data_IF_069581874316
#
_entry.id   IF_069581874316
#
_cell.length_a   1.000
_cell.length_b   1.000
_cell.length_c   1.000
_cell.angle_alpha   90.00
_cell.angle_beta   90.00
_cell.angle_gamma   90.00
#
_symmetry.space_group_name_H-M   'P 1'
#
loop_
_entity.id
_entity.type
_entity.pdbx_description
1 polymer ?
#
# COMPACT_ATOMS: atom_id res chain seq x y z
N UNK A 1 34.21 -13.40 9.80
CA UNK A 1 35.19 -13.46 7.91
C UNK A 1 35.43 -14.33 7.18
N UNK A 2 36.50 -15.42 8.40
CA UNK A 2 36.31 -17.16 8.00
C UNK A 2 35.68 -17.60 7.47
N UNK A 3 34.18 -17.56 7.68
CA UNK A 3 33.00 -18.40 7.75
C UNK A 3 32.18 -17.80 6.17
N UNK A 4 32.42 -16.45 6.55
CA UNK A 4 31.66 -15.72 5.10
C UNK A 4 32.49 -16.12 3.39
N UNK A 5 33.82 -15.94 3.95
CA UNK A 5 34.93 -15.61 2.52
C UNK A 5 35.37 -17.05 2.20
N UNK A 6 34.79 -18.15 2.90
CA UNK A 6 34.90 -19.29 2.42
C UNK A 6 34.18 -20.54 2.04
N UNK A 7 32.63 -19.90 1.43
CA UNK A 7 31.51 -20.56 0.88
C UNK A 7 31.05 -21.52 1.97
N UNK A 8 31.23 -21.43 3.33
CA UNK A 8 30.68 -22.04 4.44
C UNK A 8 29.19 -21.38 4.87
N UNK A 9 28.56 -21.78 3.96
CA UNK A 9 27.11 -20.89 4.10
C UNK A 9 26.34 -21.25 5.29
N UNK A 10 26.25 -22.86 5.71
CA UNK A 10 25.83 -23.22 7.10
C UNK A 10 26.58 -22.63 8.48
N UNK A 11 27.55 -22.98 8.12
CA UNK A 11 28.49 -22.21 9.26
C UNK A 11 28.21 -20.85 9.54
N UNK A 12 28.22 -19.83 8.75
CA UNK A 12 27.96 -18.44 8.80
C UNK A 12 26.44 -18.15 9.38
N UNK A 13 25.40 -19.15 8.68
CA UNK A 13 23.94 -18.67 9.24
C UNK A 13 24.09 -19.53 10.68
N UNK A 14 24.68 -20.32 11.13
CA UNK A 14 24.57 -20.84 12.76
C UNK A 14 25.24 -19.56 13.43
N UNK A 15 26.47 -19.18 13.48
CA UNK A 15 27.23 -17.79 14.23
C UNK A 15 25.74 -16.46 13.58
N UNK A 16 25.10 -16.27 12.78
CA UNK A 16 24.21 -15.07 12.76
C UNK A 16 23.17 -15.58 13.53
N UNK A 17 22.37 -16.74 13.64
CA UNK A 17 21.30 -17.29 14.68
C UNK A 17 21.92 -17.24 16.33
N UNK A 18 23.09 -17.71 16.53
CA UNK A 18 23.64 -17.76 17.23
C UNK A 18 24.00 -15.78 18.01
N UNK A 19 24.28 -14.76 17.27
CA UNK A 19 24.23 -13.20 18.03
C UNK A 19 23.13 -12.79 17.90
N UNK A 20 22.02 -12.95 16.67
CA UNK A 20 21.05 -12.70 17.22
C UNK A 20 19.90 -13.11 18.28
N UNK A 21 19.98 -14.35 18.47
CA UNK A 21 19.95 -14.85 19.87
C UNK A 21 20.24 -14.30 21.26
N UNK A 22 21.85 -13.71 21.02
CA UNK A 22 22.39 -13.34 22.48
C UNK A 22 21.26 -11.59 22.40
N UNK A 23 20.79 -11.39 21.61
CA UNK A 23 20.41 -9.67 21.44
C UNK A 23 19.28 -9.83 21.56
N UNK A 24 18.37 -11.27 22.02
CA UNK A 24 16.91 -11.07 21.77
C UNK A 24 15.91 -10.72 21.15
N UNK A 25 16.65 -10.90 19.54
CA UNK A 25 15.61 -11.17 18.09
C UNK A 25 15.00 -12.21 18.62
N UNK A 26 13.60 -11.76 18.00
CA UNK A 26 12.78 -13.06 18.00
C UNK A 26 13.31 -14.21 16.88
N UNK A 27 13.30 -15.42 17.01
CA UNK A 27 13.41 -16.36 15.61
C UNK A 27 13.17 -15.95 14.55
N UNK A 28 13.10 -16.19 13.56
CA UNK A 28 13.61 -15.63 12.13
C UNK A 28 12.30 -17.07 12.22
N UNK A 29 10.89 -16.22 11.52
CA UNK A 29 9.79 -16.22 11.07
C UNK A 29 10.16 -17.34 9.59
N UNK A 30 10.08 -18.44 9.53
CA UNK A 30 10.30 -19.59 8.96
C UNK A 30 9.63 -19.09 7.31
N UNK A 31 8.17 -18.69 7.86
CA UNK A 31 7.09 -18.17 6.94
C UNK A 31 7.84 -16.94 5.73
N UNK A 32 8.51 -16.40 6.84
CA UNK A 32 8.97 -14.99 6.21
C UNK A 32 10.32 -15.25 5.13
N UNK A 33 11.26 -16.47 6.13
CA UNK A 33 12.34 -16.25 5.39
C UNK A 33 12.16 -17.27 4.33
N UNK A 34 11.03 -18.43 4.01
CA UNK A 34 10.70 -18.73 2.66
C UNK A 34 10.35 -17.99 1.32
N UNK A 35 9.22 -16.97 1.83
CA UNK A 35 7.94 -16.43 1.77
C UNK A 35 9.06 -14.81 0.29
N UNK A 36 9.50 -14.52 1.30
CA UNK A 36 10.23 -13.31 1.09
C UNK A 36 9.17 -11.77 0.96
N UNK A 37 8.67 -11.82 1.98
CA UNK A 37 7.26 -11.40 2.13
C UNK A 37 7.44 -10.71 3.46
N UNK A 38 7.61 -8.89 3.21
CA UNK A 38 7.76 -8.14 3.75
C UNK A 38 6.64 -8.14 4.87
N UNK A 39 6.48 -7.85 6.07
CA UNK A 39 5.22 -8.06 7.07
C UNK A 39 4.15 -7.23 6.96
N UNK A 40 4.24 -5.76 6.44
CA UNK A 40 3.18 -5.25 5.86
C UNK A 40 2.43 -5.98 4.17
N UNK A 41 3.02 -6.39 3.71
CA UNK A 41 2.51 -7.03 2.55
C UNK A 41 1.62 -8.14 3.08
N UNK A 42 2.38 -9.14 4.15
CA UNK A 42 1.30 -10.22 4.52
C UNK A 42 0.00 -9.88 5.19
N UNK A 43 -0.15 -8.71 6.10
CA UNK A 43 -1.29 -8.32 6.27
C UNK A 43 -2.39 -7.90 5.29
N UNK A 44 -2.05 -7.50 4.38
CA UNK A 44 -2.72 -7.18 3.54
C UNK A 44 -3.30 -8.36 1.92
N UNK A 45 -1.66 -9.17 2.16
CA UNK A 45 -2.91 -10.27 1.57
C UNK A 45 -3.80 -11.33 2.58
N UNK A 46 -3.36 -11.48 3.98
CA UNK A 46 -4.86 -12.13 4.62
C UNK A 46 -6.21 -11.03 4.43
N UNK A 47 -6.02 -10.00 4.43
CA UNK A 47 -7.14 -9.20 4.08
C UNK A 47 -7.98 -9.71 2.97
N UNK A 48 -7.03 -9.89 1.82
CA UNK A 48 -7.87 -9.95 0.55
C UNK A 48 -8.07 -11.44 0.68
N UNK A 49 -7.30 -12.09 1.02
CA UNK A 49 -7.98 -13.74 1.01
C UNK A 49 -9.46 -13.86 1.76
N UNK A 50 -9.14 -13.57 3.08
CA UNK A 50 -10.53 -12.93 3.96
C UNK A 50 -11.52 -12.42 3.24
N UNK A 51 -11.44 -11.07 2.54
CA UNK A 51 -12.51 -11.27 1.37
C UNK A 51 -12.90 -12.34 0.45
N UNK A 52 -12.26 -12.61 -0.08
CA UNK A 52 -12.46 -13.71 -1.09
C UNK A 52 -12.66 -15.27 -0.29
N UNK A 53 -13.16 -15.24 0.63
CA UNK A 53 -13.13 -16.21 1.85
C UNK A 53 -12.19 -17.75 1.71
N UNK A 54 -11.03 -17.49 1.53
CA UNK A 54 -10.01 -18.14 1.17
C UNK A 54 -8.71 -18.20 2.00
N UNK A 55 -9.04 -17.68 3.43
CA UNK A 55 -7.89 -17.38 4.64
C UNK A 55 -6.86 -18.75 4.57
N UNK A 56 -7.60 -19.92 4.36
CA UNK A 56 -6.69 -21.25 4.71
C UNK A 56 -5.74 -21.61 3.75
N UNK A 57 -6.09 -20.68 2.65
CA UNK A 57 -5.34 -20.64 1.42
C UNK A 57 -4.12 -19.83 1.56
N UNK A 58 -3.46 -19.28 2.57
CA UNK A 58 -2.12 -18.35 2.77
C UNK A 58 -1.25 -19.16 2.53
N UNK A 59 -0.72 -20.36 2.94
CA UNK A 59 0.89 -21.04 2.52
C UNK A 59 0.22 -21.47 1.23
N UNK A 60 -0.66 -21.44 0.37
CA UNK A 60 -0.63 -21.88 -0.91
C UNK A 60 -0.48 -20.80 -1.97
N UNK A 61 -0.44 -19.12 -1.29
CA UNK A 61 -0.10 -18.14 -2.08
C UNK A 61 1.32 -18.25 -1.93
N UNK A 62 1.95 -17.97 -0.39
CA UNK A 62 2.95 -18.36 -0.08
C UNK A 62 4.10 -19.06 -1.06
N UNK A 63 3.65 -20.47 -1.33
CA UNK A 63 4.51 -21.28 -2.16
C UNK A 63 4.39 -20.53 -3.45
N UNK A 64 3.04 -19.73 -3.80
CA UNK A 64 3.02 -19.42 -5.11
C UNK A 64 3.66 -18.19 -5.79
N UNK A 65 4.07 -17.39 -4.90
CA UNK A 65 4.70 -16.41 -5.03
C UNK A 65 6.22 -16.32 -5.55
N UNK A 66 7.10 -17.04 -5.18
CA UNK A 66 8.57 -17.35 -6.38
C UNK A 66 8.42 -17.68 -7.36
N UNK A 67 6.91 -18.27 -7.64
CA UNK A 67 7.07 -18.50 -9.02
C UNK A 67 6.25 -17.51 -10.01
N UNK A 68 5.39 -16.48 -9.53
CA UNK A 68 4.88 -15.56 -10.08
C UNK A 68 5.97 -14.54 -10.28
N UNK A 69 6.69 -14.72 -9.21
CA UNK A 69 8.21 -13.63 -9.19
C UNK A 69 9.18 -14.19 -9.99
N UNK A 70 9.13 -15.34 -10.63
CA UNK A 70 9.77 -16.01 -11.57
C UNK A 70 9.35 -15.55 -13.24
N UNK A 71 8.04 -15.74 -12.69
CA UNK A 71 7.01 -15.50 -14.42
C UNK A 71 7.19 -13.92 -14.79
N UNK A 72 7.39 -13.30 -13.52
CA UNK A 72 7.28 -11.57 -13.74
C UNK A 72 8.94 -11.07 -13.95
N UNK A 73 9.79 -12.13 -14.05
CA UNK A 73 11.39 -11.58 -14.73
C UNK A 73 11.79 -11.27 -13.39
N UNK A 74 12.29 -12.00 -12.38
CA UNK A 74 12.50 -11.65 -11.02
C UNK A 74 12.74 -10.71 -10.51
N UNK A 75 12.16 -9.71 -10.34
CA UNK A 75 12.17 -8.26 -9.71
C UNK A 75 12.59 -8.45 -8.38
N UNK A 76 13.15 -7.39 -7.72
CA UNK A 76 14.01 -7.11 -6.51
C UNK A 76 12.59 -7.06 -5.48
N UNK A 77 12.14 -7.81 -4.57
CA UNK A 77 10.62 -7.75 -3.52
C UNK A 77 11.07 -6.38 -2.38
N UNK A 78 11.16 -4.81 -3.34
CA UNK A 78 11.07 -4.09 -2.60
C UNK A 78 9.72 -2.79 -3.25
N UNK A 79 9.16 -2.56 -2.41
CA UNK A 79 7.77 -1.25 -2.52
C UNK A 79 8.37 -0.66 -4.26
N UNK A 80 7.76 -0.49 -4.89
CA UNK A 80 6.62 -1.51 -5.15
C UNK A 80 6.39 -2.29 -5.76
N UNK A 81 7.02 -3.38 -6.11
CA UNK A 81 6.88 -4.18 -7.10
C UNK A 81 6.45 -5.81 -5.63
N UNK A 82 7.55 -5.45 -4.64
CA UNK A 82 6.90 -6.69 -3.38
C UNK A 82 5.49 -6.73 -3.70
N UNK A 83 4.90 -5.08 -3.41
CA UNK A 83 3.50 -5.58 -3.24
C UNK A 83 2.76 -6.83 -4.62
N UNK A 84 3.01 -5.68 -5.98
CA UNK A 84 2.22 -6.10 -7.10
C UNK A 84 2.59 -7.78 -7.14
N UNK A 85 3.62 -8.61 -6.92
CA UNK A 85 3.74 -9.56 -6.86
C UNK A 85 3.15 -10.14 -6.01
N UNK A 86 2.95 -10.10 -4.59
CA UNK A 86 2.30 -10.26 -3.82
C UNK A 86 0.65 -10.23 -3.92
N UNK A 87 0.24 -8.93 -4.61
CA UNK A 87 -1.37 -9.32 -4.80
C UNK A 87 -1.64 -10.09 -5.93
N UNK A 88 -0.43 -10.10 -6.81
CA UNK A 88 -0.80 -10.96 -7.84
C UNK A 88 -1.10 -12.85 -7.62
N UNK A 89 -0.03 -13.08 -6.72
CA UNK A 89 -0.34 -14.41 -6.26
C UNK A 89 -1.87 -14.43 -5.30
N UNK A 90 -2.15 -13.40 -4.31
CA UNK A 90 -3.83 -13.80 -4.17
C UNK A 90 -4.37 -13.80 -5.09
N UNK A 91 -4.55 -12.85 -6.15
CA UNK A 91 -5.37 -13.43 -7.44
C UNK A 91 -5.37 -14.60 -8.19
N UNK A 92 -3.98 -14.96 -8.48
CA UNK A 92 -3.46 -16.41 -9.10
C UNK A 92 -4.66 -17.54 -8.29
N UNK A 93 -4.66 -17.49 -6.80
CA UNK A 93 -4.92 -18.95 -6.37
C UNK A 93 -6.32 -18.33 -6.33
N UNK A 94 -7.30 -16.93 -5.89
CA UNK A 94 -8.33 -16.88 -5.91
C UNK A 94 -9.09 -17.63 -7.74
N UNK A 95 -8.06 -17.05 -8.59
CA UNK A 95 -8.98 -17.44 -9.97
C UNK A 95 -8.29 -19.36 -10.17
N UNK A 96 -7.71 -19.87 -9.43
CA UNK A 96 -7.34 -21.37 -9.27
C UNK A 96 -8.64 -22.25 -8.33
N UNK A 97 -8.94 -21.40 -7.69
CA UNK A 97 -10.20 -21.93 -6.63
C UNK A 97 -11.60 -21.57 -7.12
N UNK A 98 -11.59 -20.74 -8.28
CA UNK A 98 -12.51 -20.51 -9.44
C UNK A 98 -13.02 -21.70 -10.30
N UNK A 99 -11.80 -22.39 -10.44
CA UNK A 99 -11.86 -23.21 -11.76
C UNK A 99 -11.01 -22.47 -13.12
N UNK A 100 -10.55 -21.50 -13.08
CA UNK A 100 -10.03 -20.62 -13.98
C UNK A 100 -8.35 -20.81 -14.44
N UNK A 101 -7.78 -19.80 -15.36
CA UNK A 101 -6.44 -19.80 -15.51
C UNK A 101 -5.90 -19.05 -14.49
N UNK A 102 -4.31 -19.72 -13.82
CA UNK A 102 -3.84 -18.79 -12.78
C UNK A 102 -3.73 -17.55 -13.10
N UNK A 103 -3.56 -16.78 -14.69
CA UNK A 103 -3.70 -15.60 -14.70
C UNK A 103 -4.62 -14.60 -15.49
N UNK A 104 -5.80 -15.60 -14.54
CA UNK A 104 -6.78 -14.93 -15.39
C UNK A 104 -7.34 -13.47 -14.92
N UNK A 105 -7.15 -13.34 -13.41
CA UNK A 105 -7.74 -12.26 -12.98
C UNK A 105 -5.89 -11.34 -12.86
N UNK A 106 -5.50 -10.72 -13.89
CA UNK A 106 -4.56 -9.77 -13.70
C UNK A 106 -4.49 -8.22 -13.36
N UNK A 107 -4.05 -7.96 -12.15
CA UNK A 107 -4.06 -6.28 -11.63
C UNK A 107 -3.47 -5.56 -12.79
N UNK A 108 -3.74 -4.10 -12.98
CA UNK A 108 -3.35 -3.81 -14.28
C UNK A 108 -1.79 -3.09 -13.53
N UNK A 109 -1.31 -3.31 -12.38
CA UNK A 109 0.24 -3.15 -12.00
C UNK A 109 0.97 -4.15 -12.16
N UNK A 110 1.04 -5.15 -11.92
CA UNK A 110 1.38 -6.66 -12.92
C UNK A 110 1.01 -6.62 -13.97
N UNK A 111 0.01 -6.40 -14.75
CA UNK A 111 0.21 -6.11 -16.13
C UNK A 111 1.28 -4.94 -16.61
N UNK A 112 1.43 -3.95 -16.38
CA UNK A 112 2.60 -2.95 -15.88
C UNK A 112 4.04 -3.39 -16.13
N UNK A 113 4.11 -4.25 -14.71
CA UNK A 113 5.49 -4.64 -14.70
C UNK A 113 5.83 -5.41 -15.87
N UNK A 114 4.66 -6.26 -16.26
CA UNK A 114 5.42 -7.64 -17.29
C UNK A 114 5.60 -6.74 -18.70
N UNK A 115 4.30 -5.25 -19.14
CA UNK A 115 4.76 -4.74 -20.09
C UNK A 115 6.24 -3.97 -20.12
N UNK A 116 6.90 -3.78 -19.10
CA UNK A 116 8.51 -3.17 -18.96
C UNK A 116 8.16 -1.68 -18.50
N UNK A 117 6.92 -1.03 -17.88
CA UNK A 117 6.45 -0.10 -17.39
C UNK A 117 7.54 0.71 -16.20
N UNK A 118 8.00 -0.64 -15.25
CA UNK A 118 8.80 -0.50 -14.25
C UNK A 118 10.33 -0.27 -14.16
N UNK A 119 10.49 -0.50 -15.94
CA UNK A 119 12.21 -0.60 -15.62
C UNK A 119 12.56 -2.25 -16.11
N UNK A 120 13.44 -2.43 -16.65
CA UNK A 120 14.15 -3.95 -16.92
C UNK A 120 14.12 -4.96 -15.90
N UNK A 121 13.82 -5.59 -15.84
CA UNK A 121 13.64 -7.01 -15.07
C UNK A 121 15.62 -7.66 -14.80
N UNK A 122 16.08 -8.03 -14.16
CA UNK A 122 17.17 -9.23 -13.72
C UNK A 122 17.17 -10.16 -14.81
N UNK A 123 16.07 -11.03 -15.37
CA UNK A 123 15.38 -12.13 -15.97
C UNK A 123 14.43 -11.38 -17.13
N UNK A 124 14.46 -11.75 -17.90
CA UNK A 124 13.53 -11.76 -19.12
C UNK A 124 12.36 -12.32 -19.38
N UNK A 125 11.07 -11.33 -19.27
CA UNK A 125 9.65 -12.31 -19.18
C UNK A 125 9.52 -12.61 -20.40
N UNK A 126 9.10 -13.48 -20.34
CA UNK A 126 8.49 -14.59 -21.80
C UNK A 126 7.71 -14.43 -22.32
N UNK A 127 8.07 -13.71 -23.98
CA UNK A 127 7.33 -12.90 -24.99
C UNK A 127 5.87 -13.50 -24.76
N UNK A 128 5.91 -14.86 -24.77
CA UNK A 128 4.52 -15.13 -25.21
C UNK A 128 3.25 -15.30 -23.85
N UNK A 129 4.14 -14.98 -22.54
CA UNK A 129 3.57 -14.60 -21.25
C UNK A 129 3.44 -13.26 -21.21
N UNK A 130 4.16 -12.39 -21.89
CA UNK A 130 3.55 -10.75 -21.94
C UNK A 130 2.95 -10.70 -23.48
N UNK A 131 2.68 -11.57 -24.07
CA UNK A 131 1.13 -11.33 -24.89
C UNK A 131 0.12 -11.60 -24.42
N UNK A 132 0.27 -13.35 -24.04
CA UNK A 132 -1.04 -13.27 -22.79
C UNK A 132 -1.34 -12.29 -21.89
N UNK A 133 -0.40 -11.62 -20.91
CA UNK A 133 -1.18 -10.56 -20.29
C UNK A 133 -1.10 -9.43 -20.49
N UNK A 134 -0.03 -9.04 -21.82
CA UNK A 134 -0.17 -7.31 -21.93
C UNK A 134 -1.02 -7.11 -23.78
N UNK A 135 -1.17 -8.10 -24.32
CA UNK A 135 -1.43 -7.97 -26.20
C UNK A 135 -0.03 -7.84 -26.67
N UNK A 136 0.73 -7.50 -26.21
CA UNK A 136 2.20 -7.26 -27.05
C UNK A 136 3.19 -8.49 -26.55
N UNK A 137 4.41 -8.65 -27.26
CA UNK A 137 5.20 -9.60 -27.23
C UNK A 137 6.58 -8.48 -26.89
N UNK A 138 6.23 -7.59 -27.33
CA UNK A 138 7.55 -6.81 -26.86
C UNK A 138 7.05 -5.72 -25.79
N UNK A 139 8.46 -5.66 -25.10
CA UNK A 139 8.53 -4.91 -23.96
C UNK A 139 8.75 -3.26 -24.57
N UNK A 140 7.43 -2.57 -23.77
CA UNK A 140 7.58 -1.22 -23.88
C UNK A 140 7.96 -0.65 -22.40
N UNK A 141 9.13 0.28 -22.35
CA UNK A 141 9.74 1.37 -21.40
C UNK A 141 8.22 2.08 -21.10
N UNK A 142 8.32 2.31 -19.87
CA UNK A 142 7.69 3.35 -19.51
C UNK A 142 7.86 5.13 -20.32
N UNK A 143 7.34 5.50 -21.30
CA UNK A 143 7.67 6.75 -21.81
C UNK A 143 6.95 8.14 -21.47
N UNK A 144 8.29 8.87 -20.91
CA UNK A 144 8.22 10.53 -20.75
C UNK A 144 8.06 11.15 -21.29
N UNK A 145 7.90 11.03 -22.29
CA UNK A 145 7.88 12.23 -23.37
C UNK A 145 6.23 12.19 -23.72
N UNK A 146 5.60 12.13 -23.33
CA UNK A 146 3.92 12.40 -23.31
C UNK A 146 3.18 12.99 -22.14
N UNK A 147 4.30 13.38 -20.73
CA UNK A 147 4.09 14.12 -19.78
C UNK A 147 3.10 14.93 -20.06
N UNK A 148 2.06 15.51 -19.32
CA UNK A 148 1.75 16.60 -19.40
C UNK A 148 1.09 17.02 -17.77
N UNK A 149 1.60 18.30 -17.53
CA UNK A 149 1.20 18.97 -16.53
C UNK A 149 -0.33 18.99 -15.94
N UNK A 150 -0.41 18.65 -14.77
CA UNK A 150 -1.39 18.46 -14.28
C UNK A 150 -2.48 19.97 -14.23
N UNK A 151 -3.54 19.68 -14.70
CA UNK A 151 -4.52 21.68 -14.60
C UNK A 151 -4.31 21.91 -13.30
N UNK A 152 -4.32 23.16 -13.30
CA UNK A 152 -4.25 24.13 -11.74
C UNK A 152 -5.36 25.05 -12.64
N UNK A 153 -6.73 24.62 -11.47
CA UNK A 153 -8.12 25.86 -12.05
C UNK A 153 -8.31 26.31 -11.40
N UNK A 154 -8.72 27.86 -11.22
CA UNK A 154 -9.31 28.54 -10.31
C UNK A 154 -10.46 27.99 -9.52
N UNK A 155 -10.87 28.37 -8.47
CA UNK A 155 -11.72 28.31 -7.48
C UNK A 155 -12.69 29.06 -7.06
N UNK A 156 -13.55 29.33 -7.78
CA UNK A 156 -15.23 29.67 -7.65
C UNK A 156 -15.19 29.97 -6.25
N UNK A 157 -15.01 28.99 -5.87
CA UNK A 157 -15.85 29.33 -4.29
C UNK A 157 -14.88 30.39 -3.48
N UNK A 158 -13.58 30.35 -3.75
CA UNK A 158 -12.21 30.80 -3.00
C UNK A 158 -11.72 32.55 -3.99
N UNK A 159 -12.86 32.95 -4.50
CA UNK A 159 -12.55 34.46 -4.72
C UNK A 159 -12.03 34.05 -6.69
N UNK A 160 -11.75 32.99 -7.35
CA UNK A 160 -11.07 32.18 -8.28
C UNK A 160 -9.94 32.23 -7.94
N UNK A 161 -9.22 32.28 -6.60
CA UNK A 161 -8.02 31.81 -6.59
C UNK A 161 -7.70 30.33 -7.44
N UNK A 162 -6.20 30.28 -7.39
CA UNK A 162 -5.84 28.56 -8.33
C UNK A 162 -5.66 27.85 -7.43
N UNK A 163 -5.90 26.73 -7.75
CA UNK A 163 -5.88 25.54 -6.67
C UNK A 163 -4.07 25.28 -6.44
N UNK A 164 -3.69 25.55 -7.05
CA UNK A 164 -2.20 25.84 -6.21
C UNK A 164 -1.32 27.12 -6.52
N UNK A 165 -0.99 27.62 -5.11
CA UNK A 165 -0.63 29.00 -5.49
C UNK A 165 1.40 29.07 -5.78
N UNK A 166 1.94 27.87 -5.21
CA UNK A 166 3.06 28.04 -4.88
C UNK A 166 4.17 26.70 -5.65
N UNK A 167 5.29 26.40 -5.53
CA UNK A 167 5.80 24.83 -6.62
C UNK A 167 5.41 23.61 -5.61
N UNK A 168 5.34 23.85 -4.02
CA UNK A 168 5.24 22.77 -3.58
C UNK A 168 3.63 22.32 -3.41
N UNK A 169 2.69 23.39 -3.69
CA UNK A 169 1.42 22.80 -4.01
C UNK A 169 1.04 22.16 -5.58
N UNK A 170 1.99 22.68 -6.43
CA UNK A 170 1.75 22.10 -7.58
C UNK A 170 2.76 20.81 -7.70
N UNK A 171 3.69 20.44 -7.00
CA UNK A 171 4.63 19.56 -7.06
C UNK A 171 3.82 18.48 -6.08
N UNK A 172 2.71 18.78 -5.24
CA UNK A 172 1.41 17.79 -4.58
C UNK A 172 0.34 17.80 -4.96
N UNK A 173 0.08 18.83 -6.48
CA UNK A 173 -0.68 17.98 -7.32
C UNK A 173 -0.06 17.46 -8.16
N UNK A 174 1.18 17.47 -9.01
CA UNK A 174 1.59 16.58 -10.10
C UNK A 174 1.74 15.09 -9.08
N UNK A 175 1.93 14.83 -7.96
CA UNK A 175 2.38 13.41 -7.38
C UNK A 175 1.23 12.41 -7.01
N UNK A 176 -0.05 13.49 -6.44
CA UNK A 176 -1.07 12.81 -5.78
C UNK A 176 -2.80 14.18 -6.08
N UNK A 177 -2.97 14.24 -7.81
CA UNK A 177 -3.89 15.08 -7.89
C UNK A 177 -4.91 15.09 -6.89
N UNK A 178 -5.79 13.08 -7.33
CA UNK A 178 -7.32 13.29 -6.39
C UNK A 178 -7.17 13.77 -5.15
N UNK A 179 -5.89 13.52 -4.11
CA UNK A 179 -5.72 14.04 -2.46
C UNK A 179 -5.68 15.41 -2.66
N UNK A 180 -4.53 15.96 -3.31
CA UNK A 180 -4.00 17.42 -3.55
C UNK A 180 -5.54 18.74 -3.97
N UNK A 181 -6.38 17.83 -4.81
CA UNK A 181 -7.26 18.77 -5.40
C UNK A 181 -7.98 18.90 -4.26
N UNK A 182 -8.67 18.34 -3.22
CA UNK A 182 -9.83 18.12 -2.41
C UNK A 182 -8.63 19.11 -1.32
N UNK A 183 -7.96 18.56 -0.75
CA UNK A 183 -6.70 19.38 0.47
C UNK A 183 -6.80 21.02 -0.09
N UNK A 184 -6.13 21.17 -1.40
CA UNK A 184 -5.85 22.56 -1.45
C UNK A 184 -7.11 23.55 -1.80
N UNK A 185 -8.53 22.65 -2.34
CA UNK A 185 -9.51 23.34 -2.66
C UNK A 185 -9.98 23.43 -1.29
N UNK A 186 -10.06 23.05 -0.15
CA UNK A 186 -10.67 23.43 0.87
C UNK A 186 -10.05 24.42 1.68
N UNK A 187 -8.49 23.77 1.60
CA UNK A 187 -7.42 25.10 2.48
C UNK A 187 -7.72 26.60 1.64
N UNK A 188 -8.00 26.65 0.13
CA UNK A 188 -8.23 27.73 -0.13
C UNK A 188 -9.41 28.51 0.15
N UNK A 189 -11.07 27.66 0.07
CA UNK A 189 -11.82 28.12 0.59
C UNK A 189 -11.47 29.01 1.90
N UNK A 190 -10.87 28.05 2.98
CA UNK A 190 -10.78 27.87 4.16
C UNK A 190 -9.77 29.82 4.37
N UNK A 191 -8.88 30.19 3.69
CA UNK A 191 -7.98 31.26 3.33
C UNK A 191 -9.15 32.14 3.16
N UNK A 192 -9.87 32.06 1.86
CA UNK A 192 -10.61 32.92 1.19
C UNK A 192 -12.14 33.49 2.36
N UNK A 193 -11.98 32.85 2.85
CA UNK A 193 -12.91 32.88 4.34
C UNK A 193 -12.45 33.51 5.32
N UNK A 194 -11.53 33.41 5.20
CA UNK A 194 -10.70 34.30 6.62
C UNK A 194 -10.04 35.60 6.54
N UNK A 195 -9.81 35.86 5.14
CA UNK A 195 -9.40 37.27 4.35
C UNK A 195 -10.62 38.61 4.02
N UNK A 196 -12.25 37.67 4.09
CA UNK A 196 -13.30 37.78 3.82
C UNK A 196 -14.71 37.78 4.52
N UNK A 197 -14.20 38.09 6.00
CA UNK A 197 -15.36 37.61 7.14
C UNK A 197 -16.42 38.44 7.00
N UNK A 198 -16.43 39.32 6.29
CA UNK A 198 -17.93 40.22 5.91
C UNK A 198 -19.21 39.32 4.43
N UNK A 199 -18.31 38.21 4.10
CA UNK A 199 -19.32 37.72 3.09
C UNK A 199 -19.71 36.61 3.47
N UNK A 200 -18.83 36.36 4.65
CA UNK A 200 -19.23 34.86 5.11
C UNK A 200 -20.53 35.01 5.63
N UNK A 201 -21.45 36.11 6.14
CA UNK A 201 -22.46 36.30 6.43
C UNK A 201 -23.84 36.78 6.22
N UNK A 202 -23.85 36.59 4.65
CA UNK A 202 -24.85 37.39 3.98
C UNK A 202 -25.06 35.90 2.89
N UNK A 203 -25.87 34.42 3.44
CA UNK A 203 -27.10 34.53 2.71
C UNK A 203 -27.99 34.10 3.63
N UNK A 204 -29.44 34.51 3.51
CA UNK A 204 -30.98 34.42 4.10
C UNK A 204 -31.09 33.00 4.34
N UNK A 205 -31.95 33.44 5.22
CA UNK A 205 -32.56 32.27 6.41
C UNK A 205 -33.27 31.40 5.02
N UNK A 206 -33.37 29.48 4.71
CA UNK A 206 -33.87 29.31 4.20
C UNK A 206 -33.89 27.41 4.43
N UNK A 207 -34.39 27.54 5.96
CA UNK A 207 -35.03 26.20 6.66
C UNK A 207 -34.94 24.93 6.19
N UNK A 208 -34.18 23.91 6.14
CA UNK A 208 -34.42 22.85 6.38
C UNK A 208 -33.10 21.76 6.77
N UNK A 209 -32.78 21.78 8.23
CA UNK A 209 -31.85 20.65 8.74
C UNK A 209 -31.76 18.97 8.19
N UNK A 210 -31.26 18.69 7.22
CA UNK A 210 -30.99 17.35 7.66
C UNK A 210 -29.10 16.83 7.06
N UNK A 211 -28.47 17.21 8.23
CA UNK A 211 -26.77 16.66 8.51
C UNK A 211 -26.63 14.94 8.89
N UNK A 212 -26.26 14.52 7.88
CA UNK A 212 -26.05 13.05 8.83
C UNK A 212 -24.70 13.37 9.50
N UNK A 213 -25.11 13.23 11.08
CA UNK A 213 -24.00 13.49 12.08
C UNK A 213 -22.35 12.85 11.57
N UNK A 214 -21.50 13.04 11.36
CA UNK A 214 -20.37 12.08 11.48
C UNK A 214 -20.33 11.85 13.18
N UNK A 215 -20.18 10.88 13.32
CA UNK A 215 -20.45 10.32 15.13
C UNK A 215 -19.17 10.66 15.85
N UNK A 216 -18.16 11.51 14.96
CA UNK A 216 -16.93 11.86 15.63
C UNK A 216 -17.14 13.59 16.15
N UNK A 217 -17.79 14.12 16.16
CA UNK A 217 -18.22 15.62 16.29
C UNK A 217 -19.84 16.21 17.56
N UNK A 218 -19.45 15.04 18.51
CA UNK A 218 -20.67 15.67 19.73
C UNK A 218 -19.56 16.38 20.46
N UNK A 219 -19.91 17.41 21.04
CA UNK A 219 -18.90 18.27 22.29
C UNK A 219 -18.83 17.35 23.58
N UNK A 220 -19.50 16.25 23.73
CA UNK A 220 -19.86 16.68 24.75
C UNK A 220 -19.57 15.14 25.50
N UNK A 221 -18.54 14.34 24.66
CA UNK A 221 -18.05 12.77 25.25
C UNK A 221 -16.78 13.02 26.13
N UNK A 222 -17.12 12.76 27.26
CA UNK A 222 -16.34 11.88 28.33
C UNK A 222 -16.54 10.60 28.19
N UNK A 223 -15.17 10.19 27.99
CA UNK A 223 -14.85 8.19 28.27
C UNK A 223 -15.27 8.76 29.86
N UNK A 224 -16.65 7.40 30.11
CA UNK A 224 -16.72 6.82 31.27
C UNK A 224 -15.73 5.47 31.58
N UNK A 225 -14.51 5.83 32.38
CA UNK A 225 -13.65 4.48 32.19
C UNK A 225 -14.45 2.99 32.29
N UNK A 226 -14.96 2.36 31.39
CA UNK A 226 -15.33 0.89 31.50
C UNK A 226 -14.21 0.50 30.50
N UNK A 227 -14.06 -0.74 30.98
CA UNK A 227 -12.97 -2.01 30.55
C UNK A 227 -13.08 -2.09 29.02
N UNK A 228 -11.67 -2.15 28.50
CA UNK A 228 -11.26 -1.98 27.36
C UNK A 228 -11.83 -3.56 26.29
N UNK A 229 -12.53 -3.53 25.49
CA UNK A 229 -12.90 -4.44 24.29
C UNK A 229 -11.72 -5.83 24.73
N UNK A 230 -12.30 -7.27 24.93
CA UNK A 230 -11.45 -8.35 24.90
C UNK A 230 -10.92 -8.96 23.52
N UNK A 231 -11.23 -7.80 22.32
CA UNK A 231 -10.41 -8.20 21.36
C UNK A 231 -8.72 -8.06 21.13
N UNK A 232 -8.29 -7.09 22.07
CA UNK A 232 -6.85 -6.93 22.12
C UNK A 232 -6.15 -7.70 23.10
N UNK A 233 -6.77 -8.34 23.84
CA UNK A 233 -6.49 -9.46 24.55
C UNK A 233 -5.91 -10.70 23.74
N UNK A 234 -6.25 -11.00 22.73
CA UNK A 234 -6.02 -12.26 22.03
C UNK A 234 -5.38 -11.91 20.38
N UNK A 235 -4.56 -10.64 20.71
CA UNK A 235 -4.23 -10.34 19.20
C UNK A 235 -2.80 -11.34 19.81
N UNK A 236 -2.13 -11.90 18.16
CA UNK A 236 -1.47 -12.50 18.14
C UNK A 236 0.27 -11.96 18.12
N UNK A 237 1.15 -12.48 18.50
CA UNK A 237 2.36 -11.39 18.67
C UNK A 237 3.52 -11.23 17.59
N UNK A 238 2.75 -11.33 16.49
CA UNK A 238 3.44 -10.81 15.33
C UNK A 238 3.06 -9.34 14.87
N UNK A 239 2.25 -8.70 15.51
CA UNK A 239 1.97 -7.44 15.43
C UNK A 239 3.04 -6.40 16.59
N UNK A 240 3.95 -6.68 16.97
CA UNK A 240 4.95 -6.15 17.87
C UNK A 240 4.94 -4.42 18.22
N UNK A 241 3.63 -3.94 18.43
CA UNK A 241 3.98 -2.41 18.51
C UNK A 241 3.35 -2.31 19.88
N UNK A 242 2.64 -3.83 20.42
CA UNK A 242 1.70 -3.30 22.13
C UNK A 242 2.80 -3.06 23.44
N UNK A 243 4.02 -3.12 23.09
CA UNK A 243 5.06 -3.05 24.06
C UNK A 243 5.68 -1.45 23.98
N UNK A 244 5.17 -0.54 23.28
CA UNK A 244 6.11 0.56 22.76
C UNK A 244 4.92 2.12 23.68
N UNK A 245 3.78 1.49 23.94
CA UNK A 245 2.74 2.09 24.72
C UNK A 245 2.64 2.47 26.17
N UNK A 246 3.07 1.13 26.83
CA UNK A 246 3.21 1.15 28.18
C UNK A 246 4.18 1.82 28.91
N UNK A 247 5.00 2.28 28.52
CA UNK A 247 6.34 3.07 29.01
C UNK A 247 6.29 4.38 28.86
N UNK A 248 5.17 4.65 27.77
CA UNK A 248 5.33 6.57 28.05
C UNK A 248 3.92 6.55 28.80
N UNK A 249 3.34 6.24 29.92
CA UNK A 249 2.70 6.58 30.59
C UNK A 249 2.71 6.40 32.22
N UNK A 250 4.08 6.43 32.45
CA UNK A 250 4.65 6.21 34.00
C UNK A 250 5.41 7.56 34.04
#
# INVERSE_FOLDING_TARGET
LEAAVGGKYQKSLAICQAIEKAFSYPEPDEIVRHAQIPGGMYTNMMTQLKEAKLEQHLNEVLRLVPRVRLDSGLPPLVTPTSQIIGVQAVNCIVSLHQGKDMYENVSKNFAELILGSYGKTPWPVDPEFRYKICGTREEKPYDTSQYKPQDNPPIAEAGGMLLALNEKEQLLLELFPSVATKFLRNKRIEEWKKMHPEEAVSQPDGGATDTPSSPYEASDYEPSDGEPPSFWENAPNWAGWTDAIVTAAQ
#
